data_IF_260487340142
#
_entry.id   IF_260487340142
#
_cell.length_a   1.000
_cell.length_b   1.000
_cell.length_c   1.000
_cell.angle_alpha   90.00
_cell.angle_beta   90.00
_cell.angle_gamma   90.00
#
_symmetry.space_group_name_H-M   'P 1'
#
loop_
_entity.id
_entity.type
_entity.pdbx_description
1 polymer ?
#
# COMPACT_ATOMS: atom_id res chain seq x y z
N UNK A 1 5.85 5.66 -10.88
CA UNK A 1 5.03 4.54 -10.26
C UNK A 1 4.89 4.46 -9.18
N UNK A 2 6.00 4.18 -8.10
CA UNK A 2 5.87 4.78 -6.70
C UNK A 2 5.72 5.54 -5.99
N UNK A 3 5.47 6.95 -6.54
CA UNK A 3 5.27 8.14 -6.60
C UNK A 3 4.03 8.44 -6.21
N UNK A 4 2.99 7.45 -6.85
CA UNK A 4 1.75 7.26 -6.96
C UNK A 4 1.02 6.26 -6.38
N UNK A 5 2.20 5.52 -5.27
CA UNK A 5 1.72 4.59 -4.39
C UNK A 5 1.79 4.98 -3.02
N UNK A 6 3.08 5.58 -3.02
CA UNK A 6 3.32 6.81 -1.51
C UNK A 6 2.52 8.05 -1.84
N UNK A 7 1.77 8.55 -2.82
CA UNK A 7 1.34 9.31 -2.53
C UNK A 7 -0.59 8.53 -1.79
N UNK A 8 -0.98 7.42 -2.21
CA UNK A 8 -1.99 6.69 -1.56
C UNK A 8 -2.09 6.49 -0.48
N UNK A 9 -0.85 5.76 -0.11
CA UNK A 9 -0.15 5.47 1.22
C UNK A 9 -0.58 6.62 2.34
N UNK A 10 0.32 8.03 1.55
CA UNK A 10 0.46 9.16 2.40
C UNK A 10 -0.98 9.63 2.58
N UNK A 11 -2.59 9.22 1.72
CA UNK A 11 -3.31 9.89 2.33
C UNK A 11 -4.13 9.12 3.14
N UNK A 12 -3.80 7.75 3.66
CA UNK A 12 -4.33 6.96 4.74
C UNK A 12 -3.40 7.67 5.88
N UNK A 13 -2.11 7.36 5.90
CA UNK A 13 -1.73 7.87 7.08
C UNK A 13 -2.03 9.06 7.33
N UNK A 14 -2.04 9.98 6.59
CA UNK A 14 -2.28 11.79 6.86
C UNK A 14 -3.88 11.46 7.59
N UNK A 15 -5.12 10.84 7.11
CA UNK A 15 -6.29 10.42 7.93
C UNK A 15 -6.04 10.12 8.65
N UNK A 16 -5.27 9.17 9.40
CA UNK A 16 -5.42 8.36 10.40
C UNK A 16 -3.94 9.18 11.40
N UNK A 17 -3.70 10.67 10.86
CA UNK A 17 -3.06 11.88 11.85
C UNK A 17 -1.21 10.70 11.57
N UNK A 18 -1.03 9.67 10.89
CA UNK A 18 0.56 9.65 10.93
C UNK A 18 1.17 10.28 9.98
N UNK A 19 2.35 9.92 10.26
CA UNK A 19 3.67 10.36 9.44
C UNK A 19 3.73 10.15 8.09
N UNK A 20 3.95 11.16 6.81
CA UNK A 20 3.70 10.64 5.35
C UNK A 20 5.18 9.46 4.97
N UNK A 21 4.99 9.14 4.43
CA UNK A 21 6.00 8.24 3.54
C UNK A 21 6.88 9.24 2.64
N UNK A 22 8.34 9.63 2.86
CA UNK A 22 9.13 9.87 1.52
C UNK A 22 9.16 9.06 0.60
N UNK A 23 9.66 8.06 1.06
CA UNK A 23 10.18 6.95 0.22
C UNK A 23 9.43 5.67 0.74
N UNK A 24 9.18 4.92 -0.87
CA UNK A 24 8.86 3.56 -0.59
C UNK A 24 10.18 2.90 -0.10
N UNK A 25 9.94 2.25 1.14
CA UNK A 25 10.62 0.94 1.54
C UNK A 25 9.90 -0.10 1.28
N UNK A 26 10.68 -1.22 0.76
CA UNK A 26 10.45 -2.72 0.27
C UNK A 26 10.16 -3.32 1.53
N UNK A 27 11.32 -3.09 2.49
CA UNK A 27 10.77 -3.67 4.24
C UNK A 27 9.92 -3.75 5.00
N UNK A 28 8.76 -2.26 4.35
CA UNK A 28 8.23 -1.39 5.57
C UNK A 28 6.88 -2.90 5.64
N UNK A 29 6.44 -2.81 6.95
CA UNK A 29 5.48 -3.66 7.10
C UNK A 29 4.24 -3.00 6.95
N UNK A 30 3.05 -2.97 6.29
CA UNK A 30 1.84 -2.66 6.57
C UNK A 30 1.25 -2.16 7.60
N UNK A 31 1.51 -3.87 8.36
CA UNK A 31 0.69 -3.67 9.50
C UNK A 31 1.93 -3.69 10.88
N UNK A 32 2.67 -3.75 10.79
CA UNK A 32 3.86 -3.72 11.53
C UNK A 32 4.47 -2.18 11.66
N UNK A 33 4.85 -1.59 10.89
CA UNK A 33 5.05 -0.26 10.48
C UNK A 33 4.70 0.79 9.91
N UNK A 34 3.42 0.52 9.13
CA UNK A 34 2.60 1.54 8.90
C UNK A 34 1.44 1.39 9.95
N UNK A 35 1.03 0.37 10.95
CA UNK A 35 0.25 -0.22 11.52
C UNK A 35 -1.12 0.06 10.93
N UNK A 36 -1.31 -0.30 9.52
CA UNK A 36 -2.41 -0.55 9.05
C UNK A 36 -3.48 -2.07 9.54
N UNK A 37 -4.57 -1.13 9.70
CA UNK A 37 -5.85 -2.23 10.30
C UNK A 37 -6.73 -2.36 9.09
N UNK A 38 -7.42 -3.34 9.14
CA UNK A 38 -8.36 -3.81 7.80
C UNK A 38 -9.00 -2.59 7.51
N UNK A 39 -9.48 -2.26 7.85
CA UNK A 39 -9.83 -0.46 7.49
C UNK A 39 -9.15 0.39 6.43
N UNK A 40 -8.11 0.00 7.04
CA UNK A 40 -7.06 1.31 5.88
C UNK A 40 -6.22 0.30 4.74
N UNK A 41 -6.06 -1.66 5.42
CA UNK A 41 -5.81 -2.38 4.05
C UNK A 41 -6.97 -2.68 3.16
N UNK A 42 -8.51 -2.13 3.35
CA UNK A 42 -9.41 -2.18 2.42
C UNK A 42 -9.31 -0.65 1.53
N UNK A 43 -9.13 0.66 2.16
CA UNK A 43 -8.95 1.96 1.54
C UNK A 43 -7.97 1.35 0.43
N UNK A 44 -6.80 0.92 1.14
CA UNK A 44 -5.48 1.28 0.61
C UNK A 44 -5.71 -0.05 -1.06
N UNK A 45 -6.26 -1.06 -0.48
CA UNK A 45 -6.82 -1.73 -2.11
C UNK A 45 -7.76 -1.33 -2.91
N UNK A 46 -8.64 -0.34 -2.56
CA UNK A 46 -9.59 0.21 -3.36
C UNK A 46 -8.96 1.04 -4.30
N UNK A 47 -7.91 1.79 -3.55
CA UNK A 47 -7.36 3.04 -4.21
C UNK A 47 -6.03 2.62 -5.16
N UNK A 48 -5.40 1.31 -4.95
CA UNK A 48 -4.68 1.06 -5.54
C UNK A 48 -5.36 0.14 -6.94
N UNK A 49 -6.57 -0.46 -6.88
CA UNK A 49 -7.22 -1.10 -8.17
C UNK A 49 -8.19 -0.05 -8.86
N UNK A 50 -8.03 1.35 -8.30
CA UNK A 50 -8.71 2.30 -9.16
C UNK A 50 -7.81 3.31 -9.31
N UNK A 51 -6.14 3.46 -8.96
CA UNK A 51 -5.37 4.12 -9.79
C UNK A 51 -4.44 3.38 -10.60
N UNK A 52 -4.47 1.64 -10.61
CA UNK A 52 -3.39 0.85 -11.21
C UNK A 52 -4.44 -0.34 -11.70
N UNK A 53 -5.57 -0.53 -11.39
CA UNK A 53 -6.50 -1.81 -12.08
C UNK A 53 -5.50 -3.13 -11.59
N UNK A 54 -5.25 -3.06 -10.25
CA UNK A 54 -4.76 -4.45 -9.97
C UNK A 54 -5.12 -4.24 -8.47
N UNK A 55 -5.90 -5.26 -8.18
CA UNK A 55 -6.37 -5.83 -6.63
C UNK A 55 -5.14 -6.70 -6.44
N UNK A 56 -4.39 -5.75 -5.04
CA UNK A 56 -3.51 -6.22 -4.42
C UNK A 56 -3.68 -7.58 -3.47
N UNK A 57 -4.64 -7.53 -3.13
CA UNK A 57 -5.37 -8.07 -1.76
C UNK A 57 -6.59 -10.09 -2.16
N UNK A 58 -6.76 -9.83 -3.56
CA UNK A 58 -7.70 -10.74 -4.61
C UNK A 58 -7.27 -12.24 -3.83
N UNK A 59 -6.07 -12.86 -3.86
CA UNK A 59 -5.32 -14.04 -4.15
C UNK A 59 -4.21 -13.80 -2.70
N UNK A 60 -3.44 -13.26 -2.36
CA UNK A 60 -2.43 -13.30 -1.21
C UNK A 60 -3.03 -12.06 0.05
N UNK A 61 -2.39 -12.31 1.36
CA UNK A 61 -2.31 -11.58 2.48
C UNK A 61 -0.74 -10.10 1.65
N UNK A 62 -1.17 -9.45 1.68
CA UNK A 62 0.09 -8.67 1.19
C UNK A 62 0.55 -8.09 3.18
N UNK A 63 1.76 -8.00 3.55
CA UNK A 63 2.02 -8.03 4.80
C UNK A 63 3.76 -6.49 4.27
N UNK A 64 3.95 -6.96 3.58
CA UNK A 64 4.90 -6.14 2.90
C UNK A 64 4.72 -4.85 2.02
N UNK A 65 5.06 -3.65 1.76
CA UNK A 65 5.14 -2.85 0.84
C UNK A 65 5.76 -3.42 -0.68
N UNK A 66 6.94 -4.33 -0.20
CA UNK A 66 7.58 -5.00 -1.11
C UNK A 66 6.60 -5.78 -2.63
N UNK A 67 5.59 -6.66 -1.65
CA UNK A 67 4.74 -7.60 -1.90
C UNK A 67 3.37 -6.57 -3.30
N UNK A 68 3.21 -5.38 -2.44
CA UNK A 68 2.56 -4.15 -3.28
C UNK A 68 3.11 -4.24 -4.35
N UNK A 69 4.55 -3.55 -4.67
CA UNK A 69 5.58 -3.10 -5.65
C UNK A 69 5.11 -4.33 -6.42
N UNK A 70 5.11 -5.75 -6.46
CA UNK A 70 5.21 -7.04 -7.31
C UNK A 70 4.30 -7.40 -7.91
N UNK A 71 3.14 -6.82 -7.14
CA UNK A 71 1.71 -6.84 -7.75
C UNK A 71 1.46 -6.01 -8.60
N UNK A 72 1.77 -4.73 -8.30
CA UNK A 72 1.55 -3.26 -9.50
C UNK A 72 2.65 -3.61 -10.35
N UNK A 73 3.71 -4.03 -10.48
CA UNK A 73 4.56 -4.45 -11.51
C UNK A 73 4.55 -5.46 -12.70
N UNK A 74 3.49 -6.33 -12.24
CA UNK A 74 3.21 -7.41 -13.25
C UNK A 74 4.30 -8.52 -13.06
N UNK A 75 5.73 -8.85 -12.10
CA UNK A 75 6.88 -9.77 -12.19
C UNK A 75 6.33 -10.66 -12.17
N UNK A 76 5.19 -11.77 -12.49
CA UNK A 76 5.36 -13.45 -12.17
C UNK A 76 6.92 -13.63 -12.56
#
# INVERSE_FOLDING_TARGET
>A
MEEKLIKIINTILKKEGRTELNNLEEDLSLRDDLGFDSLNLAELTVRIEDEFGVDIFEDDIVDKLSEIINKINGSE
#
